data_IF_623562703410
#
_entry.id   IF_623562703410
#
_cell.length_a   1.000
_cell.length_b   1.000
_cell.length_c   1.000
_cell.angle_alpha   90.00
_cell.angle_beta   90.00
_cell.angle_gamma   90.00
#
_symmetry.space_group_name_H-M   'P 1'
#
loop_
_entity.id
_entity.type
_entity.pdbx_description
1 polymer ?
#
# COMPACT_ATOMS: atom_id res chain seq x y z
N UNK A 1 20.84 -6.22 -12.02
CA UNK A 1 20.90 -4.81 -11.58
C UNK A 1 19.91 -4.08 -10.98
N UNK A 2 19.93 -3.57 -10.13
CA UNK A 2 18.59 -2.39 -9.52
C UNK A 2 19.04 -0.79 -9.58
N UNK A 3 18.52 -0.94 -10.72
CA UNK A 3 19.19 1.40 -11.43
C UNK A 3 18.34 1.65 -10.06
N UNK A 4 19.02 2.93 -9.59
CA UNK A 4 18.34 4.09 -8.63
C UNK A 4 18.73 5.54 -9.75
N UNK A 5 18.00 5.89 -10.06
CA UNK A 5 18.76 7.53 -10.81
C UNK A 5 19.13 8.46 -10.03
N UNK A 6 20.55 8.89 -10.11
CA UNK A 6 20.70 10.20 -9.34
C UNK A 6 20.04 11.91 -10.20
N UNK A 7 19.28 11.50 -11.25
CA UNK A 7 18.88 12.91 -11.72
C UNK A 7 17.05 13.27 -11.41
N UNK A 8 17.27 14.21 -11.29
CA UNK A 8 15.81 15.03 -11.25
C UNK A 8 15.17 14.20 -12.47
N UNK A 9 13.91 13.76 -12.06
CA UNK A 9 12.53 12.73 -12.51
C UNK A 9 11.88 11.83 -11.96
N UNK A 10 11.32 11.08 -12.70
CA UNK A 10 10.25 10.13 -12.10
C UNK A 10 11.24 8.70 -12.88
N UNK A 11 10.99 7.45 -11.80
CA UNK A 11 11.29 6.06 -12.18
C UNK A 11 9.59 5.50 -12.47
N UNK A 12 9.20 4.54 -13.50
CA UNK A 12 8.89 4.21 -13.80
C UNK A 12 8.85 2.59 -13.81
N UNK A 13 8.26 1.25 -13.88
CA UNK A 13 8.66 0.14 -14.18
C UNK A 13 9.17 -0.02 -15.55
N UNK A 14 10.52 -0.53 -15.04
CA UNK A 14 11.95 -0.29 -16.70
C UNK A 14 12.19 0.98 -16.96
N UNK A 15 11.56 2.02 -16.57
CA UNK A 15 12.09 3.61 -17.38
C UNK A 15 12.29 4.12 -16.34
N UNK A 16 12.99 5.53 -17.02
CA UNK A 16 13.37 6.18 -15.92
C UNK A 16 12.69 8.04 -17.04
N UNK A 17 12.07 8.78 -16.32
CA UNK A 17 11.27 10.28 -16.99
C UNK A 17 12.24 11.14 -16.70
N UNK A 18 13.27 11.69 -16.92
CA UNK A 18 14.08 13.28 -16.29
C UNK A 18 13.31 14.38 -16.80
N UNK A 19 13.15 14.95 -15.33
CA UNK A 19 12.82 16.19 -15.41
C UNK A 19 12.90 17.33 -15.05
N UNK A 20 12.32 18.16 -14.42
CA UNK A 20 12.88 20.03 -13.73
C UNK A 20 12.60 19.38 -12.47
N UNK A 21 11.85 18.53 -12.01
CA UNK A 21 11.77 17.98 -10.61
C UNK A 21 10.09 18.69 -10.26
N UNK A 22 9.17 19.46 -10.98
CA UNK A 22 8.03 20.11 -11.42
C UNK A 22 7.07 19.07 -11.74
N UNK A 23 7.26 18.13 -12.54
CA UNK A 23 5.99 17.13 -13.46
C UNK A 23 4.96 16.86 -12.38
N UNK A 24 3.21 16.93 -12.34
CA UNK A 24 2.56 16.67 -12.23
C UNK A 24 2.82 15.01 -12.47
N UNK A 25 2.74 14.32 -11.39
CA UNK A 25 3.01 12.63 -11.23
C UNK A 25 2.05 12.07 -10.48
N UNK A 26 0.84 10.77 -11.11
CA UNK A 26 0.45 10.07 -10.35
C UNK A 26 0.57 8.38 -11.22
N UNK A 27 1.10 8.49 -9.87
CA UNK A 27 1.76 6.33 -10.11
C UNK A 27 0.91 5.58 -9.25
N UNK A 28 0.34 4.72 -9.62
CA UNK A 28 0.00 3.04 -8.93
C UNK A 28 0.50 2.31 -9.06
N UNK A 29 1.35 1.48 -8.79
CA UNK A 29 2.04 0.27 -8.78
C UNK A 29 1.81 -0.86 -7.36
N UNK A 30 1.39 -2.41 -8.12
CA UNK A 30 1.41 -3.11 -7.55
C UNK A 30 2.64 -4.25 -7.44
N UNK A 31 2.68 -4.75 -6.44
CA UNK A 31 3.85 -5.69 -6.07
C UNK A 31 3.54 -7.24 -5.54
N UNK A 32 4.11 -7.69 -6.24
CA UNK A 32 3.68 -9.24 -5.39
C UNK A 32 5.50 -9.86 -4.49
N UNK A 33 5.52 -10.70 -3.82
CA UNK A 33 6.43 -11.53 -3.66
C UNK A 33 6.54 -12.81 -4.07
N UNK A 34 7.60 -13.17 -5.20
CA UNK A 34 7.52 -14.75 -5.90
C UNK A 34 6.62 -15.74 -5.11
N UNK A 35 7.31 -15.94 -3.66
CA UNK A 35 6.91 -16.93 -2.44
C UNK A 35 5.56 -16.58 -1.85
N UNK A 36 5.01 -15.51 -2.24
CA UNK A 36 3.51 -15.58 -1.70
C UNK A 36 2.76 -14.40 -2.56
N UNK A 37 2.29 -15.06 -4.06
CA UNK A 37 1.85 -14.68 -5.20
C UNK A 37 0.56 -14.10 -4.64
N UNK A 38 -0.17 -14.78 -3.52
CA UNK A 38 -1.70 -14.53 -3.37
C UNK A 38 -1.97 -12.97 -2.63
N UNK A 39 -0.59 -12.28 -2.32
CA UNK A 39 -0.44 -11.20 -1.48
C UNK A 39 -0.56 -10.09 -2.29
N UNK A 40 -1.03 -8.77 -3.12
CA UNK A 40 -0.68 -7.70 -3.38
C UNK A 40 -0.19 -6.43 -2.42
N UNK A 41 0.88 -5.81 -2.72
CA UNK A 41 1.31 -4.76 -2.03
C UNK A 41 1.18 -3.70 -2.96
N UNK A 42 0.06 -2.65 -3.02
CA UNK A 42 0.00 -1.50 -4.28
C UNK A 42 0.16 -0.05 -3.69
N UNK A 43 1.39 0.21 -4.28
CA UNK A 43 1.47 1.28 -3.85
C UNK A 43 1.03 2.57 -5.15
N UNK A 44 0.30 3.96 -4.43
CA UNK A 44 -0.49 4.81 -4.86
C UNK A 44 0.34 5.96 -4.79
N UNK A 45 1.76 6.75 -5.39
CA UNK A 45 1.80 7.91 -5.16
C UNK A 45 2.02 9.80 -6.18
N UNK A 46 2.09 10.34 -6.10
CA UNK A 46 1.64 11.66 -6.59
C UNK A 46 1.79 12.91 -6.25
N UNK A 47 1.45 13.50 -6.91
CA UNK A 47 1.32 15.29 -6.39
C UNK A 47 0.29 15.27 -5.61
N UNK A 48 -0.06 16.31 -4.85
CA UNK A 48 -1.77 16.08 -4.20
C UNK A 48 -2.57 17.34 -4.85
N UNK A 49 -3.16 16.69 -5.41
CA UNK A 49 -4.40 17.64 -6.05
C UNK A 49 -5.42 18.17 -5.66
N UNK A 50 -5.42 19.74 -5.50
CA UNK A 50 -6.96 20.50 -5.16
C UNK A 50 -8.34 19.76 -5.20
N UNK A 51 -8.45 19.29 -6.52
CA UNK A 51 -9.54 18.67 -6.54
C UNK A 51 -10.11 17.03 -6.21
N UNK A 52 -8.92 16.43 -5.85
CA UNK A 52 -8.63 15.19 -5.60
C UNK A 52 -7.88 14.58 -4.03
N UNK A 53 -8.42 15.40 -3.13
CA UNK A 53 -7.63 15.10 -1.96
C UNK A 53 -7.86 13.61 -1.38
N UNK A 54 -6.48 13.42 -0.88
CA UNK A 54 -6.40 11.36 -0.32
C UNK A 54 -7.36 11.85 1.52
N UNK A 55 -8.50 11.52 1.75
CA UNK A 55 -8.60 12.08 2.93
C UNK A 55 -8.40 10.06 3.98
N UNK A 56 -7.25 10.26 4.15
CA UNK A 56 -6.10 9.19 5.26
C UNK A 56 -6.64 8.20 6.19
N UNK A 57 -7.21 8.85 7.12
CA UNK A 57 -8.23 9.21 7.97
C UNK A 57 -9.66 8.20 7.64
N UNK A 58 -10.35 8.64 6.88
CA UNK A 58 -11.47 7.92 6.49
C UNK A 58 -11.47 6.38 5.73
N UNK A 59 -10.34 6.66 5.10
CA UNK A 59 -9.92 5.42 4.19
C UNK A 59 -9.34 4.03 5.16
N UNK A 60 -8.36 4.50 6.26
CA UNK A 60 -7.97 4.17 7.03
C UNK A 60 -9.60 3.64 7.88
N UNK A 61 -10.33 4.01 8.71
CA UNK A 61 -11.23 3.65 9.08
C UNK A 61 -12.50 2.81 8.35
N UNK A 62 -12.51 3.03 7.27
CA UNK A 62 -13.15 2.35 5.93
C UNK A 62 -12.66 0.70 5.77
N UNK A 63 -11.25 0.96 6.10
CA UNK A 63 -10.17 0.10 5.44
C UNK A 63 -10.08 -1.46 7.06
N UNK A 64 -10.66 -0.60 8.35
CA UNK A 64 -10.68 -1.10 9.09
C UNK A 64 -12.29 -2.31 9.31
N UNK A 65 -13.18 -1.87 8.39
CA UNK A 65 -14.45 -3.07 8.41
C UNK A 65 -14.22 -3.86 7.68
N UNK A 66 -15.25 -5.07 8.07
CA UNK A 66 -15.57 -5.88 7.64
C UNK A 66 -16.05 -6.46 5.96
N UNK A 67 -16.87 -5.35 5.93
CA UNK A 67 -18.10 -5.96 4.95
C UNK A 67 -17.29 -5.79 3.54
N UNK A 68 -16.31 -5.49 3.56
CA UNK A 68 -15.05 -5.73 2.51
C UNK A 68 -14.75 -6.75 1.64
N UNK A 69 -14.89 -8.19 2.54
CA UNK A 69 -14.76 -9.11 2.08
C UNK A 69 -16.45 -10.18 1.98
N UNK A 70 -17.36 -9.20 1.61
CA UNK A 70 -18.85 -9.88 1.54
C UNK A 70 -19.54 -10.88 2.42
N UNK A 71 -20.42 -10.64 2.32
CA UNK A 71 -21.35 -11.06 3.73
C UNK A 71 -21.50 -12.73 3.10
N UNK A 72 -21.55 -13.52 4.80
CA UNK A 72 -21.41 -15.20 4.24
C UNK A 72 -22.91 -15.64 3.58
N UNK A 73 -22.94 -15.31 1.99
CA UNK A 73 -23.84 -15.86 1.64
C UNK A 73 -23.92 -17.61 1.45
N UNK A 74 -22.51 -18.32 1.58
CA UNK A 74 -22.58 -19.93 2.01
C UNK A 74 -22.57 -20.28 3.01
N UNK A 75 -23.75 -21.00 3.50
CA UNK A 75 -23.54 -21.39 4.57
C UNK A 75 -23.00 -21.98 5.20
N UNK A 76 -21.62 -22.34 4.71
CA UNK A 76 -20.72 -23.07 5.26
C UNK A 76 -19.68 -22.33 5.35
N UNK A 77 -18.91 -21.57 4.55
CA UNK A 77 -18.16 -20.17 4.74
C UNK A 77 -18.12 -19.57 5.83
N UNK A 78 -16.96 -19.92 6.98
CA UNK A 78 -17.21 -19.17 8.54
C UNK A 78 -16.46 -18.04 8.46
N UNK A 79 -16.42 -16.97 8.25
CA UNK A 79 -15.15 -15.69 8.51
C UNK A 79 -15.47 -15.32 10.18
N UNK A 80 -14.71 -15.50 10.76
CA UNK A 80 -13.98 -14.89 11.86
C UNK A 80 -13.01 -13.48 11.84
N UNK A 81 -13.06 -12.96 12.78
CA UNK A 81 -12.74 -11.37 12.60
C UNK A 81 -11.46 -12.15 13.57
N UNK A 82 -10.34 -12.39 13.03
CA UNK A 82 -9.29 -12.42 14.10
C UNK A 82 -8.54 -10.95 14.87
N UNK A 83 -8.09 -10.03 13.47
CA UNK A 83 -7.52 -9.19 14.23
C UNK A 83 -8.21 -7.47 13.51
N UNK A 84 -8.70 -6.40 14.26
CA UNK A 84 -8.48 -5.40 13.41
C UNK A 84 -7.33 -4.79 13.82
N UNK A 85 -6.95 -4.08 12.63
CA UNK A 85 -5.94 -2.87 12.31
C UNK A 85 -6.60 -1.45 12.34
N UNK A 86 -6.25 -0.35 13.27
CA UNK A 86 -7.17 0.72 13.18
C UNK A 86 -8.21 1.58 13.15
N UNK A 87 -8.55 2.89 12.76
CA UNK A 87 -7.88 3.84 12.58
C UNK A 87 -6.75 3.97 13.58
N UNK A 88 -5.55 4.12 13.47
CA UNK A 88 -4.45 4.32 14.15
C UNK A 88 -3.31 5.14 13.39
N UNK A 89 -2.63 5.85 13.92
CA UNK A 89 -1.01 6.60 12.89
C UNK A 89 -0.49 5.26 13.09
N UNK A 90 0.26 5.48 11.74
CA UNK A 90 1.70 4.34 11.13
C UNK A 90 2.39 5.57 10.71
N UNK A 91 3.87 4.54 10.51
CA UNK A 91 5.28 5.84 10.21
C UNK A 91 5.44 4.80 8.75
N UNK A 92 5.39 5.89 7.94
CA UNK A 92 5.87 5.82 6.43
C UNK A 92 7.35 6.38 6.24
N UNK A 93 8.82 5.83 6.16
CA UNK A 93 9.57 6.36 6.84
C UNK A 93 10.26 7.07 7.69
N UNK A 94 10.28 8.20 7.06
CA UNK A 94 10.15 9.98 8.18
C UNK A 94 8.84 10.19 8.52
N UNK A 95 7.47 9.97 7.56
CA UNK A 95 6.73 10.93 7.90
C UNK A 95 5.29 9.90 8.97
N UNK A 96 5.00 10.66 9.05
CA UNK A 96 3.64 9.71 10.02
C UNK A 96 2.54 10.07 9.32
N UNK A 97 1.69 8.70 8.55
CA UNK A 97 0.30 8.23 8.12
C UNK A 97 -0.86 7.86 9.02
N UNK A 98 -1.55 7.46 8.44
CA UNK A 98 -2.77 6.70 9.14
C UNK A 98 -3.04 5.30 8.93
N UNK A 99 -3.44 4.01 9.72
CA UNK A 99 -3.38 3.25 8.66
C UNK A 99 -4.38 2.42 9.32
N UNK A 100 -5.46 1.43 8.57
CA UNK A 100 -6.61 0.97 9.06
C UNK A 100 -6.83 -0.63 8.13
N UNK A 101 -7.52 -1.53 9.06
CA UNK A 101 -7.23 -3.13 8.10
C UNK A 101 -8.12 -3.50 8.82
N UNK A 102 -7.91 -5.14 8.12
CA UNK A 102 -8.72 -6.32 9.20
C UNK A 102 -7.99 -7.79 8.36
N UNK A 103 -7.92 -8.43 9.44
CA UNK A 103 -7.53 -9.46 9.32
C UNK A 103 -8.49 -10.93 10.05
N UNK A 104 -9.16 -11.60 8.71
CA UNK A 104 -9.87 -12.52 9.01
C UNK A 104 -9.56 -13.82 9.02
N UNK A 105 -9.80 -14.97 9.86
CA UNK A 105 -9.66 -16.50 9.59
C UNK A 105 -10.86 -16.78 8.74
N UNK A 106 -10.99 -17.52 8.01
CA UNK A 106 -11.45 -18.38 6.85
C UNK A 106 -11.71 -19.74 7.46
N UNK A 107 -12.67 -19.88 7.36
CA UNK A 107 -12.87 -21.70 7.43
C UNK A 107 -14.06 -22.29 6.97
N UNK A 108 -13.40 -23.34 5.33
CA UNK A 108 -14.61 -23.90 5.13
C UNK A 108 -14.78 -25.41 5.07
N UNK A 109 -15.70 -26.17 4.87
CA UNK A 109 -15.55 -27.59 4.99
C UNK A 109 -14.67 -28.40 4.09
N UNK A 110 -13.36 -28.92 3.87
CA UNK A 110 -12.94 -29.57 3.13
C UNK A 110 -11.35 -29.17 3.12
N UNK A 111 -11.60 -27.97 3.47
CA UNK A 111 -10.02 -27.27 3.33
C UNK A 111 -9.77 -26.48 4.74
N UNK A 112 -8.19 -26.65 4.45
CA UNK A 112 -7.46 -25.99 5.63
C UNK A 112 -8.23 -24.67 5.98
N UNK A 113 -7.92 -24.25 7.31
CA UNK A 113 -7.97 -22.63 7.64
C UNK A 113 -7.10 -21.51 7.17
N UNK A 114 -7.25 -20.62 6.43
CA UNK A 114 -6.07 -19.83 6.25
C UNK A 114 -7.08 -18.34 6.39
N UNK A 115 -6.22 -17.66 6.38
CA UNK A 115 -6.45 -15.48 6.71
C UNK A 115 -6.79 -14.89 5.44
N UNK A 116 -7.30 -14.08 5.24
CA UNK A 116 -8.14 -13.10 4.30
C UNK A 116 -8.22 -11.82 4.64
N UNK A 117 -7.20 -10.93 4.24
CA UNK A 117 -7.06 -9.62 5.11
C UNK A 117 -6.69 -8.38 4.03
N UNK A 118 -6.63 -7.25 4.68
CA UNK A 118 -6.66 -6.20 3.88
C UNK A 118 -6.29 -4.91 4.85
N UNK A 119 -4.76 -4.48 4.82
CA UNK A 119 -4.55 -3.43 5.18
C UNK A 119 -4.24 -1.76 4.46
N UNK A 120 -4.74 -0.71 4.80
CA UNK A 120 -4.37 0.46 4.06
C UNK A 120 -3.48 1.31 5.05
N UNK A 121 -2.67 2.24 4.51
CA UNK A 121 -1.30 2.75 5.17
C UNK A 121 -1.42 4.19 4.11
N UNK A 122 -1.42 5.68 4.64
CA UNK A 122 -1.92 6.24 3.84
C UNK A 122 -1.05 7.67 4.57
N UNK A 123 -0.58 8.42 4.05
CA UNK A 123 0.19 10.05 4.19
C UNK A 123 -0.38 10.97 3.30
N UNK A 124 -1.34 11.64 3.29
CA UNK A 124 -2.31 12.42 2.36
C UNK A 124 -1.58 13.78 1.53
N UNK A 125 0.08 13.67 1.42
CA UNK A 125 1.02 14.65 0.86
C UNK A 125 0.36 15.96 1.39
N UNK A 126 1.40 16.76 0.99
CA UNK A 126 1.26 18.72 1.26
C UNK A 126 0.75 19.41 -0.39
N UNK A 127 0.03 19.99 -0.51
CA UNK A 127 -0.71 20.56 -1.53
C UNK A 127 0.48 21.43 -2.46
N UNK A 128 0.52 21.24 -3.46
CA UNK A 128 2.17 22.07 -3.84
C UNK A 128 3.44 21.57 -3.78
N UNK A 129 3.36 21.05 -3.17
CA UNK A 129 4.88 20.32 -2.52
C UNK A 129 5.21 19.15 -3.64
N UNK A 130 6.25 18.88 -4.37
CA UNK A 130 6.96 17.87 -5.10
C UNK A 130 8.14 16.96 -4.19
N UNK A 131 8.36 17.50 -2.96
CA UNK A 131 8.95 16.56 -2.16
C UNK A 131 8.09 15.98 -0.79
N UNK A 132 6.81 16.49 -0.86
CA UNK A 132 6.10 15.70 0.26
C UNK A 132 4.63 15.10 -0.92
N UNK A 133 4.80 14.31 -1.75
CA UNK A 133 3.97 13.57 -2.57
C UNK A 133 2.47 12.89 -1.35
N UNK A 134 1.46 12.44 -2.10
CA UNK A 134 0.67 11.64 -1.08
C UNK A 134 1.47 10.31 -1.04
N UNK A 135 0.84 9.26 -0.31
CA UNK A 135 1.63 7.95 -0.69
C UNK A 135 0.52 6.89 0.05
N UNK A 136 0.16 6.14 -0.29
CA UNK A 136 -0.61 5.45 -0.34
C UNK A 136 -0.06 3.89 -0.74
N UNK A 137 -0.59 3.15 0.39
CA UNK A 137 0.14 1.70 0.73
C UNK A 137 -1.08 0.59 0.65
N UNK A 138 -1.78 -0.17 0.06
CA UNK A 138 -2.75 -1.00 -0.20
C UNK A 138 -1.87 -2.30 0.29
N UNK A 139 -2.07 -3.17 1.14
CA UNK A 139 -2.02 -4.79 1.41
C UNK A 139 -3.36 -5.08 1.12
N UNK A 140 -3.29 -6.67 0.22
CA UNK A 140 -4.70 -7.15 -0.06
C UNK A 140 -4.13 -8.30 -0.19
N UNK A 141 -4.46 -9.60 0.55
CA UNK A 141 -5.06 -11.11 0.07
C UNK A 141 -5.94 -11.25 -0.62
N UNK A 142 -5.59 -12.38 -1.48
CA UNK A 142 -6.20 -12.82 -2.65
C UNK A 142 -6.39 -14.54 -2.71
N UNK A 143 -7.43 -15.29 -2.07
CA UNK A 143 -7.21 -16.66 -2.15
C UNK A 143 -7.43 -17.23 -3.30
N UNK A 144 -7.47 -18.60 -3.45
CA UNK A 144 -7.30 -19.72 -4.51
C UNK A 144 -8.75 -19.26 -5.53
N UNK A 145 -9.61 -18.97 -4.36
CA UNK A 145 -10.92 -18.93 -4.95
C UNK A 145 -11.35 -17.99 -5.85
N UNK A 146 -10.72 -16.74 -5.42
CA UNK A 146 -10.62 -15.69 -5.69
C UNK A 146 -9.90 -15.37 -7.56
N UNK A 147 -8.59 -16.23 -7.18
CA UNK A 147 -7.71 -16.18 -8.15
C UNK A 147 -7.38 -17.52 -8.36
N UNK A 148 -7.59 -18.17 -9.55
CA UNK A 148 -7.43 -19.65 -9.98
C UNK A 148 -5.88 -19.90 -10.28
N UNK A 149 -5.43 -19.13 -10.62
CA UNK A 149 -4.55 -19.10 -10.95
C UNK A 149 -3.63 -19.75 -10.05
N UNK A 150 -3.68 -18.95 -8.49
CA UNK A 150 -2.66 -19.65 -7.37
C UNK A 150 -2.75 -20.93 -7.07
N UNK A 151 -2.01 -21.13 -6.51
CA UNK A 151 -1.56 -22.53 -6.15
C UNK A 151 -1.54 -22.98 -4.45
N UNK A 152 -1.72 -21.91 -4.23
CA UNK A 152 -1.94 -21.78 -3.03
C UNK A 152 -2.74 -20.85 -1.96
N UNK A 153 -3.66 -20.90 -0.95
CA UNK A 153 -3.97 -19.66 -0.52
C UNK A 153 -2.63 -18.94 0.19
N UNK A 154 -3.25 -17.46 0.51
CA UNK A 154 -2.24 -16.45 1.18
C UNK A 154 -1.47 -16.74 2.32
N UNK A 155 -0.15 -16.38 2.43
CA UNK A 155 0.28 -16.79 3.35
C UNK A 155 -0.62 -16.25 5.13
N UNK A 156 0.10 -16.56 6.06
CA UNK A 156 -0.62 -15.90 7.42
C UNK A 156 -0.68 -14.25 7.57
N UNK A 157 -1.33 -14.06 8.09
CA UNK A 157 -1.42 -11.98 7.94
C UNK A 157 -0.21 -11.88 8.67
N UNK A 158 0.30 -12.27 9.69
CA UNK A 158 1.52 -11.43 10.14
C UNK A 158 2.99 -11.86 9.38
N UNK A 159 3.07 -12.63 8.75
CA UNK A 159 4.02 -12.69 7.48
C UNK A 159 4.33 -11.35 6.29
N UNK A 160 2.73 -11.27 6.11
CA UNK A 160 2.27 -10.35 5.05
C UNK A 160 2.62 -8.65 5.26
N UNK A 161 2.14 -8.86 6.88
CA UNK A 161 2.11 -7.72 7.76
C UNK A 161 3.54 -7.22 7.82
N UNK A 162 4.53 -8.11 8.59
CA UNK A 162 6.14 -7.98 8.55
C UNK A 162 6.48 -7.13 7.27
N UNK A 163 6.31 -8.05 6.07
CA UNK A 163 6.84 -7.34 4.90
C UNK A 163 5.91 -6.08 4.28
N UNK A 164 4.89 -5.30 4.79
CA UNK A 164 4.76 -4.18 4.70
C UNK A 164 4.95 -3.16 5.27
N UNK A 165 5.30 -3.39 6.60
CA UNK A 165 6.25 -2.88 7.82
C UNK A 165 7.36 -2.37 7.22
N UNK A 166 8.49 -3.46 6.52
CA UNK A 166 9.36 -3.26 5.81
C UNK A 166 9.12 -1.83 4.36
N UNK A 167 8.41 -2.61 3.72
CA UNK A 167 8.27 -1.29 2.91
C UNK A 167 7.87 -0.23 3.32
N UNK A 168 6.88 -0.12 4.24
CA UNK A 168 6.55 1.43 4.72
C UNK A 168 8.48 2.21 5.55
N UNK A 169 9.39 1.22 5.88
CA UNK A 169 10.12 1.69 6.95
C UNK A 169 11.56 2.01 5.95
N UNK A 170 11.29 1.99 4.62
CA UNK A 170 12.33 2.12 3.71
C UNK A 170 11.99 3.36 2.43
N UNK A 171 10.53 3.42 2.55
CA UNK A 171 9.83 4.91 1.98
C UNK A 171 10.72 5.82 2.57
N UNK A 172 11.05 6.33 1.32
CA UNK A 172 11.88 8.03 1.34
C UNK A 172 12.28 8.70 0.12
N UNK A 173 11.61 9.80 -0.37
CA UNK A 173 12.01 11.07 -0.83
C UNK A 173 13.68 10.24 -1.75
N UNK A 174 13.74 10.19 -2.69
CA UNK A 174 14.96 9.81 -3.84
C UNK A 174 15.74 11.21 -3.81
N UNK A 175 17.38 10.91 -3.49
CA UNK A 175 18.00 11.77 -3.22
C UNK A 175 18.50 12.35 -4.81
N UNK A 176 18.37 12.90 -5.39
CA UNK A 176 18.68 13.72 -6.71
C UNK A 176 19.83 14.98 -6.17
N UNK A 177 20.54 15.05 -7.76
CA UNK A 177 21.76 15.57 -7.96
C UNK A 177 21.09 16.44 -9.35
N UNK A 178 20.78 18.06 -9.46
CA UNK A 178 20.70 18.62 -8.51
C UNK A 178 19.72 18.32 -7.78
N UNK A 179 19.54 18.65 -6.41
CA UNK A 179 18.70 18.57 -5.17
C UNK A 179 17.16 19.16 -5.88
N UNK A 180 16.11 18.75 -5.57
CA UNK A 180 15.11 18.87 -5.53
C UNK A 180 14.73 20.45 -5.49
N UNK A 181 14.18 21.35 -6.51
CA UNK A 181 13.99 23.07 -6.30
C UNK A 181 13.41 23.45 -4.77
N UNK A 182 12.78 22.73 -4.51
CA UNK A 182 11.71 23.01 -3.23
C UNK A 182 12.70 22.89 -1.95
N UNK A 183 13.88 21.89 -1.71
CA UNK A 183 15.26 22.41 -0.77
C UNK A 183 15.66 22.93 -0.93
N UNK A 184 16.01 23.95 -2.46
CA UNK A 184 17.17 24.86 -2.00
C UNK A 184 16.60 26.14 -2.07
N UNK A 185 15.29 26.69 -2.50
CA UNK A 185 14.92 28.10 -3.13
C UNK A 185 14.38 28.12 -1.35
N UNK A 186 14.94 28.02 -0.17
CA UNK A 186 14.91 28.31 1.07
C UNK A 186 16.49 29.35 1.76
N UNK A 187 17.04 29.86 0.62
CA UNK A 187 18.19 31.01 0.87
C UNK A 187 17.85 32.00 -0.21
#
# INVERSE_FOLDING_TARGET
MNEIPTELGVCIPFGFLPDDGRTVTDIKQSIRWKDAPGVLYTIHTGNVQPRQLKSTVITALASSQVGRFGTDEEAEVKKHVDQRIGPRQAKIGGLVGEQGGVALKVTQPGSKPYEAYSVFTGYSGWLGSAVLPFILVDMQSFTMEQAPELKANPPPFRQSMERLEGVLKYMRLRPTNPPMPELVSGK
#
